data_IF_401927421219
#
_entry.id   IF_401927421219
#
_cell.length_a   1.000
_cell.length_b   1.000
_cell.length_c   1.000
_cell.angle_alpha   90.00
_cell.angle_beta   90.00
_cell.angle_gamma   90.00
#
_symmetry.space_group_name_H-M   'P 1'
#
loop_
_entity.id
_entity.type
_entity.pdbx_description
1 polymer ?
#
# COMPACT_ATOMS: atom_id res chain seq x y z
N UNK A 1 -28.83 61.34 -9.01
CA UNK A 1 -28.36 60.19 -9.42
C UNK A 1 -27.17 59.12 -8.84
N UNK A 2 -27.45 58.24 -8.26
CA UNK A 2 -27.09 57.05 -7.58
C UNK A 2 -26.14 55.88 -8.95
N UNK A 3 -25.05 55.84 -8.84
CA UNK A 3 -24.57 54.42 -10.10
C UNK A 3 -25.50 53.51 -9.27
N UNK A 4 -25.99 52.78 -10.06
CA UNK A 4 -25.89 51.49 -10.33
C UNK A 4 -24.71 50.46 -10.37
N UNK A 5 -24.66 50.02 -8.75
CA UNK A 5 -23.74 48.97 -9.03
C UNK A 5 -23.86 47.51 -9.31
N UNK A 6 -23.63 47.39 -10.53
CA UNK A 6 -23.56 46.15 -11.32
C UNK A 6 -22.76 45.18 -10.46
N UNK A 7 -23.59 43.79 -10.17
CA UNK A 7 -23.25 42.76 -9.45
C UNK A 7 -22.44 42.15 -10.09
N UNK A 8 -21.00 42.29 -9.94
CA UNK A 8 -20.19 40.90 -10.61
C UNK A 8 -20.59 39.78 -9.93
N UNK A 9 -20.41 39.17 -11.72
CA UNK A 9 -21.11 37.96 -11.57
C UNK A 9 -20.11 37.04 -10.65
N UNK A 10 -20.09 36.15 -9.91
CA UNK A 10 -19.75 34.81 -9.50
C UNK A 10 -18.71 34.01 -10.43
N UNK A 11 -17.60 34.14 -10.81
CA UNK A 11 -16.92 33.02 -12.16
C UNK A 11 -17.65 31.52 -11.58
N UNK A 12 -18.19 31.19 -12.66
CA UNK A 12 -18.60 29.79 -12.86
C UNK A 12 -16.99 28.16 -13.08
N UNK A 13 -17.40 27.42 -12.76
CA UNK A 13 -16.40 26.31 -13.35
C UNK A 13 -16.12 26.58 -14.43
N UNK A 14 -17.03 26.47 -15.79
CA UNK A 14 -16.61 26.29 -17.06
C UNK A 14 -15.89 27.51 -17.63
N UNK A 15 -15.73 28.59 -17.07
CA UNK A 15 -15.39 29.89 -16.91
C UNK A 15 -13.62 29.68 -16.26
N UNK A 16 -13.56 29.32 -15.46
CA UNK A 16 -12.53 28.89 -14.79
C UNK A 16 -11.52 27.57 -15.24
N UNK A 17 -12.53 26.80 -16.04
CA UNK A 17 -11.74 25.39 -16.75
C UNK A 17 -11.52 26.26 -18.36
N UNK A 18 -12.04 26.81 -18.54
CA UNK A 18 -11.40 27.80 -20.04
C UNK A 18 -10.07 28.37 -19.87
N UNK A 19 -9.84 28.91 -18.73
CA UNK A 19 -8.53 29.55 -18.73
C UNK A 19 -7.07 28.21 -18.36
N UNK A 20 -8.09 27.38 -18.06
CA UNK A 20 -6.89 26.05 -18.07
C UNK A 20 -6.34 25.45 -19.46
N UNK A 21 -7.58 25.44 -20.12
CA UNK A 21 -7.63 25.00 -21.47
C UNK A 21 -6.68 26.27 -22.83
N UNK A 22 -6.46 27.19 -22.07
CA UNK A 22 -5.91 28.49 -22.76
C UNK A 22 -4.55 28.60 -22.49
N UNK A 23 -4.24 27.91 -21.14
CA UNK A 23 -3.07 28.12 -20.67
C UNK A 23 -2.35 26.80 -21.38
N UNK A 24 -2.92 25.77 -21.57
CA UNK A 24 -2.63 24.43 -22.33
C UNK A 24 -2.47 24.89 -23.96
N UNK A 25 -3.29 25.45 -24.29
CA UNK A 25 -3.19 26.02 -25.67
C UNK A 25 -1.55 26.98 -26.32
N UNK A 26 -1.37 27.31 -25.45
CA UNK A 26 -0.29 28.68 -25.28
C UNK A 26 0.84 27.75 -24.53
N UNK A 27 0.89 26.55 -24.17
CA UNK A 27 2.09 25.62 -24.03
C UNK A 27 2.18 26.05 -22.21
N UNK A 28 1.86 26.88 -21.82
CA UNK A 28 2.07 27.40 -20.37
C UNK A 28 1.55 26.77 -18.99
N UNK A 29 2.50 25.44 -18.97
CA UNK A 29 2.18 24.54 -17.89
C UNK A 29 1.89 24.98 -16.35
N UNK A 30 2.77 26.09 -16.09
CA UNK A 30 2.58 26.40 -14.74
C UNK A 30 1.13 27.10 -14.45
N UNK A 31 0.99 28.27 -15.68
CA UNK A 31 -0.64 28.68 -15.78
C UNK A 31 -1.37 27.24 -15.38
N UNK A 32 -1.33 26.22 -16.56
CA UNK A 32 -2.54 25.46 -16.41
C UNK A 32 -2.80 24.63 -15.19
N UNK A 33 -1.98 24.54 -14.48
CA UNK A 33 -1.06 23.35 -13.17
C UNK A 33 -2.43 24.85 -11.88
N UNK A 34 -1.62 25.85 -11.83
CA UNK A 34 -2.36 26.96 -11.13
C UNK A 34 -3.62 26.74 -11.18
N UNK A 35 -4.42 27.07 -12.40
CA UNK A 35 -5.72 27.52 -12.96
C UNK A 35 -6.27 26.23 -12.72
N UNK A 36 -6.03 25.16 -12.97
CA UNK A 36 -6.85 24.17 -11.96
C UNK A 36 -6.59 23.43 -10.84
N UNK A 37 -5.54 23.81 -10.36
CA UNK A 37 -5.59 23.65 -9.04
C UNK A 37 -6.53 24.85 -8.24
N UNK A 38 -6.70 26.26 -8.86
CA UNK A 38 -8.16 27.12 -8.40
C UNK A 38 -9.40 26.53 -9.02
N UNK A 39 -9.53 25.65 -9.56
CA UNK A 39 -10.91 24.69 -9.89
C UNK A 39 -11.19 23.78 -9.02
N UNK A 40 -10.06 23.03 -9.12
CA UNK A 40 -10.04 21.81 -7.59
C UNK A 40 -10.47 22.08 -6.76
N UNK A 41 -10.05 23.50 -6.18
CA UNK A 41 -10.16 24.14 -4.63
C UNK A 41 -11.29 24.49 -4.57
N UNK A 42 -12.20 25.41 -5.36
CA UNK A 42 -13.44 25.69 -5.58
C UNK A 42 -14.57 24.95 -5.75
N UNK A 43 -14.39 24.24 -6.33
CA UNK A 43 -15.62 23.15 -7.35
C UNK A 43 -15.42 21.58 -6.64
N UNK A 44 -14.16 21.23 -5.93
CA UNK A 44 -13.86 19.67 -6.45
C UNK A 44 -14.54 19.07 -5.04
N UNK A 45 -14.52 19.56 -4.38
CA UNK A 45 -15.43 18.89 -3.02
C UNK A 45 -16.94 18.65 -3.51
N UNK A 46 -17.68 19.59 -4.10
CA UNK A 46 -19.25 19.78 -4.60
C UNK A 46 -19.42 18.23 -5.63
N UNK A 47 -18.24 18.41 -6.45
CA UNK A 47 -17.87 17.72 -7.77
C UNK A 47 -17.89 16.09 -7.21
N UNK A 48 -16.98 15.65 -6.24
CA UNK A 48 -16.95 14.83 -5.09
C UNK A 48 -17.70 13.97 -4.85
N UNK A 49 -18.74 14.70 -4.55
CA UNK A 49 -19.83 14.15 -3.42
C UNK A 49 -21.25 14.23 -4.72
N UNK A 50 -21.14 14.81 -5.87
CA UNK A 50 -22.21 14.19 -6.87
C UNK A 50 -21.32 13.12 -7.87
N UNK A 51 -20.21 12.86 -8.04
CA UNK A 51 -19.48 11.57 -8.18
C UNK A 51 -19.58 10.31 -7.39
N UNK A 52 -19.91 10.82 -5.75
CA UNK A 52 -19.99 9.15 -5.09
C UNK A 52 -21.34 8.89 -5.49
N UNK A 53 -22.46 9.87 -5.50
CA UNK A 53 -23.88 9.07 -6.07
C UNK A 53 -24.28 8.34 -6.99
N UNK A 54 -23.35 8.86 -8.18
CA UNK A 54 -23.48 8.20 -9.63
C UNK A 54 -22.67 6.73 -9.31
N UNK A 55 -23.45 5.61 -9.95
CA UNK A 55 -23.26 4.45 -10.19
C UNK A 55 -22.27 3.58 -11.28
N UNK A 56 -22.80 4.90 -12.37
CA UNK A 56 -22.73 4.68 -13.62
C UNK A 56 -22.32 5.85 -14.05
N UNK A 57 -21.79 6.45 -15.39
CA UNK A 57 -22.51 7.51 -16.26
C UNK A 57 -23.86 7.85 -16.36
N UNK A 58 -24.05 9.12 -16.45
CA UNK A 58 -25.00 9.44 -16.70
C UNK A 58 -25.69 9.78 -18.04
N UNK A 59 -27.04 9.42 -18.76
CA UNK A 59 -26.68 9.60 -20.01
C UNK A 59 -26.21 10.79 -21.16
N UNK A 60 -25.86 10.70 -21.79
CA UNK A 60 -25.03 12.25 -22.73
C UNK A 60 -25.60 13.00 -22.37
N UNK A 61 -27.40 12.90 -22.28
CA UNK A 61 -28.46 14.43 -22.72
C UNK A 61 -28.57 14.94 -21.54
N UNK A 62 -27.89 14.14 -20.31
CA UNK A 62 -27.81 14.39 -18.96
C UNK A 62 -26.34 14.77 -18.56
N UNK A 63 -25.51 14.98 -19.27
CA UNK A 63 -23.94 15.51 -18.88
C UNK A 63 -24.06 16.69 -18.44
N UNK A 64 -24.70 18.16 -18.97
CA UNK A 64 -25.13 19.18 -18.46
C UNK A 64 -25.43 19.15 -17.25
N UNK A 65 -26.34 18.45 -16.99
CA UNK A 65 -26.68 18.36 -15.15
C UNK A 65 -25.72 18.23 -14.37
N UNK A 66 -24.60 17.75 -14.69
CA UNK A 66 -23.27 17.13 -13.65
C UNK A 66 -21.98 18.17 -13.71
N UNK A 67 -22.36 19.78 -14.76
CA UNK A 67 -21.45 20.81 -14.86
C UNK A 67 -20.06 20.68 -14.31
N UNK A 68 -20.10 21.23 -12.65
CA UNK A 68 -19.06 21.40 -11.99
C UNK A 68 -18.28 19.61 -11.81
N UNK A 69 -18.99 18.50 -11.92
CA UNK A 69 -18.08 17.34 -11.65
C UNK A 69 -17.43 17.20 -12.72
N UNK A 70 -18.21 18.01 -14.38
CA UNK A 70 -17.20 17.48 -15.63
C UNK A 70 -16.24 18.55 -15.46
N UNK A 71 -16.32 19.79 -15.20
CA UNK A 71 -15.00 20.83 -15.07
C UNK A 71 -14.20 20.40 -14.35
N UNK A 72 -14.11 19.78 -12.80
CA UNK A 72 -13.20 19.24 -11.99
C UNK A 72 -12.45 18.54 -13.07
N UNK A 73 -13.56 17.43 -13.56
CA UNK A 73 -12.83 16.01 -13.92
C UNK A 73 -11.59 16.33 -15.20
N UNK A 74 -12.23 17.17 -16.32
CA UNK A 74 -11.44 18.02 -17.18
C UNK A 74 -10.30 18.62 -16.68
N UNK A 75 -10.09 19.44 -15.52
CA UNK A 75 -9.45 20.06 -14.75
C UNK A 75 -8.00 19.17 -14.33
N UNK A 76 -8.59 18.33 -13.91
CA UNK A 76 -7.53 17.10 -13.45
C UNK A 76 -6.72 16.64 -14.50
N UNK A 77 -7.39 16.21 -15.67
CA UNK A 77 -6.81 15.58 -16.99
C UNK A 77 -5.52 16.83 -17.13
N UNK A 78 -5.84 17.85 -17.51
CA UNK A 78 -4.91 18.69 -17.95
C UNK A 78 -3.89 19.10 -17.19
N UNK A 79 -4.48 19.04 -15.74
CA UNK A 79 -3.82 19.17 -14.82
C UNK A 79 -2.11 17.98 -15.33
N UNK A 80 -2.77 17.08 -14.57
CA UNK A 80 -1.77 15.84 -15.26
C UNK A 80 -1.22 15.83 -16.49
N UNK A 81 -1.48 16.38 -17.97
CA UNK A 81 -1.25 16.71 -19.15
C UNK A 81 -0.42 17.67 -18.85
N UNK A 82 -0.13 18.85 -18.38
CA UNK A 82 0.75 19.64 -18.07
C UNK A 82 1.70 19.23 -17.26
N UNK A 83 1.27 18.61 -15.89
CA UNK A 83 2.52 17.93 -15.30
C UNK A 83 3.70 17.32 -15.89
N UNK A 84 2.92 15.99 -16.73
CA UNK A 84 3.48 15.44 -17.12
C UNK A 84 4.58 15.93 -18.44
N UNK A 85 4.12 17.11 -19.00
CA UNK A 85 4.77 17.54 -20.36
C UNK A 85 6.09 18.84 -19.38
N UNK A 86 5.51 19.22 -17.96
CA UNK A 86 6.76 19.60 -17.51
C UNK A 86 7.81 18.38 -16.79
N UNK A 87 7.71 16.77 -16.91
CA UNK A 87 8.66 15.95 -16.64
C UNK A 87 8.55 15.58 -15.49
N UNK A 88 7.32 16.10 -14.89
CA UNK A 88 6.97 15.96 -13.60
C UNK A 88 6.07 14.38 -13.56
N UNK A 89 6.64 13.33 -14.17
CA UNK A 89 5.61 12.47 -14.46
C UNK A 89 4.99 11.68 -13.06
N UNK A 90 5.62 11.93 -12.01
CA UNK A 90 5.41 11.19 -10.26
C UNK A 90 3.58 12.03 -10.19
N UNK A 91 4.04 13.89 -10.31
CA UNK A 91 2.56 14.45 -10.36
C UNK A 91 1.49 14.16 -10.87
N UNK A 92 1.92 14.24 -12.24
CA UNK A 92 1.46 13.89 -13.34
C UNK A 92 0.17 12.25 -12.75
N UNK A 93 0.99 11.00 -12.73
CA UNK A 93 0.22 9.89 -12.15
C UNK A 93 -0.52 10.03 -11.24
N UNK A 94 -0.08 10.91 -10.50
CA UNK A 94 -1.07 10.98 -8.76
C UNK A 94 -2.16 12.33 -9.26
N UNK A 95 -2.31 12.92 -10.10
CA UNK A 95 -3.16 13.85 -10.54
C UNK A 95 -4.37 12.99 -11.52
N UNK A 96 -3.82 11.94 -12.71
CA UNK A 96 -4.23 11.29 -13.23
C UNK A 96 -5.12 10.51 -11.92
N UNK A 97 -4.91 9.90 -11.62
CA UNK A 97 -5.31 8.79 -10.07
C UNK A 97 -6.33 9.16 -9.37
N UNK A 98 -6.18 10.56 -8.93
CA UNK A 98 -7.11 11.47 -8.66
C UNK A 98 -8.69 11.49 -9.53
N UNK A 99 -7.98 11.74 -10.73
CA UNK A 99 -9.52 11.45 -11.33
C UNK A 99 -10.37 10.35 -11.50
N UNK A 100 -9.38 9.16 -11.45
CA UNK A 100 -10.03 7.82 -11.96
C UNK A 100 -11.06 7.29 -10.05
N UNK A 101 -10.62 7.96 -8.89
CA UNK A 101 -10.77 7.64 -7.99
C UNK A 101 -12.12 8.37 -7.74
N UNK A 102 -11.95 9.78 -8.05
CA UNK A 102 -12.75 10.36 -7.12
C UNK A 102 -13.55 11.31 -7.84
N UNK A 103 -13.33 11.32 -9.51
CA UNK A 103 -14.45 11.71 -10.55
C UNK A 103 -14.38 11.04 -12.03
N UNK A 104 -14.34 9.14 -11.28
CA UNK A 104 -14.93 8.70 -12.16
C UNK A 104 -15.46 9.43 -13.87
N UNK A 105 -16.94 9.66 -13.00
CA UNK A 105 -18.30 10.09 -13.69
C UNK A 105 -18.44 11.30 -14.69
N UNK A 106 -17.03 11.56 -14.63
CA UNK A 106 -16.98 13.09 -15.13
C UNK A 106 -17.09 13.00 -16.97
N UNK A 107 -17.69 13.13 -17.64
CA UNK A 107 -17.94 13.49 -19.25
C UNK A 107 -18.41 15.11 -19.51
N UNK A 108 -17.60 14.87 -20.78
CA UNK A 108 -17.71 16.38 -21.28
C UNK A 108 -18.03 16.43 -23.08
N UNK A 109 -18.73 17.41 -23.39
CA UNK A 109 -19.13 17.70 -24.50
C UNK A 109 -17.63 18.96 -24.89
N UNK A 110 -16.66 18.77 -26.16
CA UNK A 110 -15.65 19.69 -26.63
C UNK A 110 -16.34 20.31 -26.94
N UNK A 111 -15.96 21.57 -27.41
CA UNK A 111 -16.38 22.95 -28.66
C UNK A 111 -16.90 22.14 -29.79
N UNK A 112 -16.43 21.08 -30.24
CA UNK A 112 -16.66 20.31 -31.47
C UNK A 112 -17.89 19.02 -31.51
N UNK A 113 -18.67 18.79 -30.64
CA UNK A 113 -19.22 18.33 -30.50
C UNK A 113 -18.89 16.99 -30.26
N UNK A 114 -17.60 16.31 -29.86
CA UNK A 114 -17.07 14.91 -29.46
C UNK A 114 -17.72 15.09 -27.73
N UNK A 115 -18.36 13.91 -27.55
CA UNK A 115 -18.18 13.52 -26.26
C UNK A 115 -17.33 12.64 -25.70
N UNK A 116 -16.77 12.98 -24.48
CA UNK A 116 -15.64 12.20 -24.26
C UNK A 116 -15.71 11.84 -22.95
N UNK A 117 -15.03 11.31 -22.17
CA UNK A 117 -14.44 11.20 -20.58
C UNK A 117 -13.14 11.22 -19.99
N UNK A 118 -13.21 12.27 -19.07
CA UNK A 118 -12.05 12.38 -19.35
C UNK A 118 -11.46 11.08 -18.21
N UNK A 119 -11.91 10.27 -17.21
CA UNK A 119 -11.23 9.27 -16.61
C UNK A 119 -10.70 8.32 -17.59
N UNK A 120 -11.35 8.19 -18.51
CA UNK A 120 -11.08 7.36 -19.74
C UNK A 120 -9.57 7.61 -20.20
N UNK A 121 -9.61 9.08 -20.53
CA UNK A 121 -8.15 9.48 -21.11
C UNK A 121 -7.17 8.80 -20.24
N UNK A 122 -7.46 9.57 -18.90
CA UNK A 122 -6.49 9.32 -17.80
C UNK A 122 -6.30 7.92 -17.68
N UNK A 123 -6.80 7.12 -17.68
CA UNK A 123 -6.47 5.63 -17.70
C UNK A 123 -5.32 5.15 -18.84
N UNK A 124 -5.66 5.99 -19.88
CA UNK A 124 -4.95 5.31 -21.32
C UNK A 124 -3.72 6.21 -20.27
N UNK A 125 -3.60 7.50 -20.33
CA UNK A 125 -2.71 7.93 -19.73
C UNK A 125 -1.21 7.63 -18.99
N UNK A 126 -1.99 7.10 -17.64
CA UNK A 126 -1.79 6.24 -16.44
C UNK A 126 -0.80 4.96 -17.20
N UNK A 127 -1.51 4.58 -18.49
CA UNK A 127 -0.91 2.84 -18.57
C UNK A 127 0.42 3.70 -19.42
N UNK A 128 0.41 4.22 -19.88
CA UNK A 128 1.89 5.05 -20.78
C UNK A 128 2.70 5.28 -19.78
N UNK A 129 2.82 6.29 -18.79
CA UNK A 129 3.07 6.70 -17.56
C UNK A 129 3.67 5.41 -17.02
N UNK A 130 3.53 4.65 -16.58
CA UNK A 130 3.58 3.59 -16.34
C UNK A 130 4.71 2.50 -16.89
N UNK A 131 4.39 2.28 -18.22
CA UNK A 131 5.32 1.64 -19.00
C UNK A 131 6.37 2.39 -18.91
N UNK A 132 6.69 3.74 -18.85
CA UNK A 132 7.92 4.96 -19.35
C UNK A 132 8.49 4.99 -18.20
N UNK A 133 8.43 4.32 -17.00
CA UNK A 133 8.63 4.58 -15.63
C UNK A 133 8.91 3.24 -14.96
N UNK A 134 8.17 2.16 -15.41
CA UNK A 134 8.85 0.74 -15.06
C UNK A 134 9.90 0.58 -15.02
N UNK A 135 11.22 0.19 -14.18
CA UNK A 135 12.37 -0.43 -14.52
C UNK A 135 11.86 -1.65 -15.95
N UNK A 136 13.29 -1.64 -16.44
CA UNK A 136 12.73 -2.57 -17.73
C UNK A 136 13.29 -3.87 -17.09
N UNK A 137 12.48 -4.86 -16.29
CA UNK A 137 12.67 -5.36 -15.73
C UNK A 137 12.55 -6.98 -16.51
N UNK A 138 13.68 -7.66 -17.11
CA UNK A 138 13.52 -8.55 -17.64
C UNK A 138 13.00 -9.67 -16.31
N UNK A 139 12.05 -9.89 -15.32
CA UNK A 139 11.56 -10.41 -14.40
C UNK A 139 11.73 -12.41 -14.67
N UNK A 140 12.65 -12.84 -13.72
CA UNK A 140 13.24 -14.01 -13.71
C UNK A 140 12.35 -15.21 -13.57
N UNK A 141 11.92 -15.89 -14.69
CA UNK A 141 11.12 -16.87 -15.32
C UNK A 141 10.59 -17.48 -13.86
N UNK A 142 9.61 -17.43 -13.73
CA UNK A 142 8.60 -17.85 -12.14
C UNK A 142 9.07 -19.15 -12.24
N UNK A 143 9.42 -19.81 -11.25
CA UNK A 143 9.63 -21.70 -10.75
C UNK A 143 8.48 -22.42 -10.36
N UNK A 144 7.99 -21.63 -9.43
CA UNK A 144 6.29 -21.95 -8.89
C UNK A 144 4.94 -21.37 -9.57
N UNK A 145 4.51 -22.30 -9.43
CA UNK A 145 2.48 -21.73 -9.87
C UNK A 145 2.08 -21.13 -9.17
N UNK A 146 1.00 -20.59 -9.48
CA UNK A 146 0.33 -19.76 -8.68
C UNK A 146 -0.56 -20.48 -7.02
N UNK A 147 -0.88 -21.85 -7.65
CA UNK A 147 -0.76 -22.76 -6.64
C UNK A 147 -0.36 -22.86 -5.27
N UNK A 148 1.27 -23.09 -5.68
CA UNK A 148 2.26 -23.43 -4.74
C UNK A 148 2.52 -21.89 -4.03
N UNK A 149 2.34 -20.75 -4.82
CA UNK A 149 2.26 -19.49 -4.07
C UNK A 149 0.83 -19.47 -3.66
N UNK A 150 0.54 -19.39 -3.02
CA UNK A 150 -1.39 -19.35 -2.49
C UNK A 150 -0.92 -19.87 -0.78
N UNK A 151 -1.31 -18.95 -0.05
CA UNK A 151 -0.96 -19.09 1.42
C UNK A 151 -2.59 -19.40 1.57
N UNK A 152 -2.54 -20.15 2.83
CA UNK A 152 -4.05 -21.11 3.30
C UNK A 152 -4.87 -20.13 3.35
N UNK A 153 -4.68 -18.48 3.80
CA UNK A 153 -5.96 -17.55 3.88
C UNK A 153 -4.79 -16.29 3.91
N UNK A 154 -5.49 -15.44 3.06
CA UNK A 154 -4.46 -14.00 3.17
C UNK A 154 -3.97 -13.50 5.02
N UNK A 155 -4.90 -13.21 5.99
CA UNK A 155 -4.72 -12.63 6.78
C UNK A 155 -3.36 -13.30 7.75
N UNK A 156 -2.53 -13.26 7.98
CA UNK A 156 -1.52 -13.69 8.71
C UNK A 156 -1.63 -12.73 10.03
N UNK A 157 -0.54 -12.93 11.16
CA UNK A 157 0.19 -11.81 11.95
C UNK A 157 1.91 -11.86 12.35
N UNK A 158 2.44 -10.79 12.70
CA UNK A 158 3.50 -10.73 13.36
C UNK A 158 3.77 -11.32 14.82
N UNK A 159 4.08 -11.94 15.10
CA UNK A 159 4.61 -11.65 16.81
C UNK A 159 6.03 -12.52 17.39
N UNK A 160 6.68 -11.97 18.39
CA UNK A 160 8.07 -12.57 18.43
C UNK A 160 7.47 -13.81 19.03
N UNK A 161 8.15 -14.66 18.82
CA UNK A 161 8.42 -15.75 19.94
C UNK A 161 9.70 -15.97 20.91
N UNK A 162 9.76 -15.22 21.27
CA UNK A 162 11.22 -15.12 22.50
C UNK A 162 10.96 -16.15 23.51
N UNK A 163 12.33 -16.75 24.26
CA UNK A 163 12.49 -17.06 25.16
C UNK A 163 11.27 -16.87 26.62
N UNK A 164 10.95 -17.86 27.76
CA UNK A 164 10.82 -17.25 28.38
C UNK A 164 10.98 -16.87 29.27
N UNK A 165 9.99 -15.22 29.76
CA UNK A 165 10.52 -14.38 30.96
C UNK A 165 10.78 -13.15 30.07
N UNK A 166 11.54 -13.13 28.32
CA UNK A 166 11.66 -11.92 27.85
C UNK A 166 9.90 -11.44 27.34
N UNK A 167 10.12 -9.89 27.07
CA UNK A 167 9.02 -9.23 26.28
C UNK A 167 8.58 -9.98 24.58
N UNK A 168 7.41 -10.09 24.69
CA UNK A 168 7.17 -11.05 23.15
C UNK A 168 7.54 -12.48 23.37
N UNK A 169 7.63 -13.18 24.56
CA UNK A 169 7.91 -14.67 24.20
C UNK A 169 6.91 -15.46 23.65
N UNK A 170 6.94 -16.54 23.71
CA UNK A 170 6.03 -17.61 22.76
C UNK A 170 5.04 -17.92 24.30
N UNK A 171 5.26 -17.61 25.65
CA UNK A 171 4.54 -17.82 26.34
C UNK A 171 3.32 -16.80 26.37
N UNK A 172 3.76 -15.57 26.22
CA UNK A 172 2.85 -14.42 26.51
C UNK A 172 1.97 -14.39 24.55
N UNK A 173 2.64 -14.75 23.61
CA UNK A 173 2.28 -14.72 22.26
C UNK A 173 1.46 -15.57 21.55
N UNK A 174 1.75 -17.22 21.86
CA UNK A 174 0.93 -18.22 21.30
C UNK A 174 -0.11 -18.20 21.94
N UNK A 175 -0.78 -17.71 22.91
CA UNK A 175 -2.00 -17.34 23.57
C UNK A 175 -3.10 -16.50 22.64
N UNK A 176 -1.88 -14.94 22.24
CA UNK A 176 -2.39 -14.13 21.24
C UNK A 176 -3.05 -14.00 20.19
N UNK A 177 -1.73 -15.11 19.41
CA UNK A 177 -1.60 -15.73 18.14
C UNK A 177 -3.13 -16.42 17.80
N UNK A 178 -3.23 -17.36 18.68
CA UNK A 178 -4.69 -18.30 19.07
C UNK A 178 -5.92 -17.21 19.12
N UNK A 179 -6.01 -16.24 19.86
CA UNK A 179 -7.31 -15.08 19.72
C UNK A 179 -7.53 -14.68 18.27
N UNK A 180 -6.45 -13.87 17.84
CA UNK A 180 -6.35 -13.56 16.37
C UNK A 180 -6.99 -14.66 15.05
N UNK A 181 -6.81 -15.43 15.82
CA UNK A 181 -6.78 -16.54 14.36
C UNK A 181 -6.45 -16.18 12.94
N UNK A 182 -4.83 -15.99 13.04
CA UNK A 182 -4.90 -15.98 11.44
C UNK A 182 -4.64 -17.24 11.03
N UNK A 183 -4.39 -17.13 9.17
CA UNK A 183 -3.97 -18.19 8.53
C UNK A 183 -2.59 -18.81 8.34
N UNK A 184 -1.54 -17.44 8.59
CA UNK A 184 -0.18 -18.01 8.83
C UNK A 184 0.72 -16.85 9.12
N UNK A 185 1.54 -16.82 9.89
CA UNK A 185 2.42 -16.37 11.24
C UNK A 185 3.71 -16.02 10.92
N UNK A 186 4.37 -14.70 11.20
CA UNK A 186 6.29 -15.07 11.57
C UNK A 186 6.58 -14.48 13.14
N UNK A 187 8.00 -14.34 13.02
CA UNK A 187 8.38 -13.84 14.10
C UNK A 187 9.95 -13.38 14.34
N UNK A 188 10.02 -13.05 12.81
CA UNK A 188 11.35 -12.13 12.50
C UNK A 188 12.63 -13.20 12.70
N UNK A 189 12.25 -14.01 12.78
CA UNK A 189 13.48 -15.34 12.92
C UNK A 189 13.05 -16.57 12.41
N UNK A 190 13.70 -17.76 12.68
CA UNK A 190 13.46 -18.80 12.51
C UNK A 190 12.72 -20.05 13.71
N UNK A 191 12.25 -19.32 14.68
CA UNK A 191 11.97 -20.44 15.67
C UNK A 191 10.84 -20.89 15.67
N UNK A 192 10.68 -21.94 15.23
CA UNK A 192 9.76 -22.95 15.25
C UNK A 192 9.04 -23.12 16.85
N UNK A 193 8.46 -22.99 17.30
CA UNK A 193 8.57 -23.24 19.40
C UNK A 193 7.13 -23.90 18.70
N UNK A 194 7.22 -24.75 20.49
CA UNK A 194 6.54 -25.96 20.48
C UNK A 194 4.64 -25.00 20.99
N UNK A 195 3.72 -25.30 20.13
CA UNK A 195 2.28 -24.72 20.61
C UNK A 195 1.63 -24.08 19.76
N UNK A 196 2.88 -23.78 18.93
CA UNK A 196 1.69 -23.57 17.25
C UNK A 196 0.76 -24.39 16.77
N UNK A 197 -0.40 -22.94 16.47
CA UNK A 197 -1.67 -23.86 15.99
C UNK A 197 -1.39 -24.64 14.62
N UNK A 198 -1.36 -25.69 14.16
CA UNK A 198 -0.75 -26.63 13.08
C UNK A 198 -1.20 -26.03 11.90
N UNK A 199 -2.62 -25.81 12.17
CA UNK A 199 -3.13 -24.98 11.37
C UNK A 199 -3.04 -23.58 10.84
N UNK A 200 -2.24 -23.19 11.24
CA UNK A 200 -1.04 -21.51 10.98
C UNK A 200 0.60 -21.85 10.31
N UNK A 201 0.07 -21.81 9.42
CA UNK A 201 1.21 -21.95 8.73
C UNK A 201 2.47 -20.98 9.37
N UNK A 202 3.93 -21.52 9.78
CA UNK A 202 4.73 -20.49 9.89
C UNK A 202 5.59 -19.90 8.91
N UNK A 203 6.21 -19.02 8.21
CA UNK A 203 6.75 -18.39 7.51
C UNK A 203 8.05 -18.14 8.23
N UNK A 204 9.42 -18.04 8.44
CA UNK A 204 10.53 -18.26 8.63
C UNK A 204 11.45 -16.66 7.79
N UNK A 205 11.99 -16.37 8.62
CA UNK A 205 12.66 -14.93 7.98
C UNK A 205 14.34 -15.01 8.64
N UNK A 206 15.38 -14.34 7.50
CA UNK A 206 16.42 -14.50 7.71
C UNK A 206 16.33 -13.05 7.67
N UNK A 207 16.40 -12.01 9.52
CA UNK A 207 15.84 -10.90 9.43
C UNK A 207 17.71 -10.11 9.20
N UNK A 208 18.65 -10.22 9.00
CA UNK A 208 20.02 -10.18 8.25
C UNK A 208 20.97 -11.42 7.98
N UNK A 209 21.99 -11.02 7.79
CA UNK A 209 22.87 -11.28 7.81
C UNK A 209 24.43 -10.83 7.71
N UNK A 210 25.19 -11.73 8.54
CA UNK A 210 26.69 -11.15 8.77
C UNK A 210 27.60 -11.65 8.21
N UNK A 211 27.23 -12.83 7.99
CA UNK A 211 28.40 -13.86 7.45
C UNK A 211 28.01 -14.98 6.60
N UNK A 212 28.68 -15.62 5.11
CA UNK A 212 27.83 -16.69 4.21
C UNK A 212 27.75 -17.81 5.08
N UNK A 213 28.88 -17.80 6.01
CA UNK A 213 28.95 -19.11 6.30
C UNK A 213 27.87 -19.64 8.11
N UNK A 214 27.82 -18.22 8.70
CA UNK A 214 26.67 -18.43 10.11
C UNK A 214 25.27 -18.55 8.97
N UNK A 215 24.95 -17.67 7.81
CA UNK A 215 23.53 -17.96 7.47
C UNK A 215 23.51 -19.31 6.69
N UNK A 216 24.61 -19.86 5.97
CA UNK A 216 24.13 -21.24 5.64
C UNK A 216 24.13 -21.87 6.68
N UNK A 217 24.92 -22.03 7.60
CA UNK A 217 24.86 -22.60 8.74
C UNK A 217 23.52 -22.87 9.41
N UNK A 218 23.20 -21.67 10.14
CA UNK A 218 22.13 -21.53 10.53
C UNK A 218 20.66 -22.00 9.90
N UNK A 219 20.76 -21.65 8.40
CA UNK A 219 19.38 -22.02 7.37
C UNK A 219 19.43 -23.66 7.71
N UNK A 220 20.87 -24.41 7.68
CA UNK A 220 21.29 -25.92 7.55
C UNK A 220 20.21 -26.60 8.79
N UNK A 221 21.09 -26.05 9.85
CA UNK A 221 20.11 -26.54 11.09
C UNK A 221 18.96 -26.17 11.70
N UNK A 222 18.62 -25.11 11.31
CA UNK A 222 17.26 -24.35 11.56
C UNK A 222 15.85 -24.40 10.99
N UNK A 223 16.45 -24.36 9.54
CA UNK A 223 14.87 -24.30 8.35
C UNK A 223 15.09 -25.40 7.15
N UNK A 224 16.00 -26.10 6.74
CA UNK A 224 16.08 -26.76 5.93
C UNK A 224 15.95 -28.71 6.44
N UNK A 225 15.41 -28.50 7.64
CA UNK A 225 14.79 -29.81 8.51
C UNK A 225 13.40 -29.29 8.62
N UNK A 226 12.29 -28.35 8.74
CA UNK A 226 11.38 -28.03 8.17
C UNK A 226 11.11 -27.73 6.86
N UNK A 227 11.51 -27.46 5.49
CA UNK A 227 11.40 -27.31 4.56
C UNK A 227 11.23 -28.92 4.08
N UNK A 228 12.18 -30.09 4.31
CA UNK A 228 11.94 -30.94 3.85
C UNK A 228 10.49 -31.80 4.82
N UNK A 229 10.71 -31.99 6.21
CA UNK A 229 9.28 -32.00 6.87
C UNK A 229 7.46 -31.46 6.36
N UNK A 230 7.80 -30.96 4.94
CA UNK A 230 7.21 -30.00 4.44
C UNK A 230 6.19 -28.69 5.64
N UNK A 231 6.73 -28.29 7.10
CA UNK A 231 6.17 -27.98 7.63
C UNK A 231 6.91 -26.77 7.16
N UNK A 232 7.82 -25.64 6.48
CA UNK A 232 8.41 -24.82 6.01
C UNK A 232 7.95 -24.76 4.10
N UNK A 233 7.08 -23.69 4.18
CA UNK A 233 6.86 -24.08 2.60
C UNK A 233 7.41 -22.82 1.67
N UNK A 234 8.09 -21.45 2.50
CA UNK A 234 8.17 -20.27 1.94
C UNK A 234 8.66 -19.60 3.09
N UNK A 235 9.56 -18.37 2.68
CA UNK A 235 10.55 -17.93 3.43
C UNK A 235 10.74 -16.52 2.76
N UNK A 236 11.19 -15.80 4.12
CA UNK A 236 10.99 -14.13 4.13
C UNK A 236 12.54 -13.90 4.03
N UNK A 237 12.96 -12.62 3.44
CA UNK A 237 13.62 -11.95 2.90
C UNK A 237 14.35 -11.62 4.07
N UNK A 238 15.37 -9.99 4.23
CA UNK A 238 15.73 -9.46 4.79
C UNK A 238 14.77 -8.35 5.53
N UNK A 239 15.01 -8.13 6.72
CA UNK A 239 14.33 -7.04 7.38
C UNK A 239 14.51 -5.45 7.19
N UNK A 240 13.68 -4.88 6.85
CA UNK A 240 14.00 -3.44 6.80
C UNK A 240 15.59 -2.79 6.55
N UNK A 241 16.37 -3.72 5.50
CA UNK A 241 17.64 -3.81 5.11
C UNK A 241 18.03 -1.88 4.74
N UNK A 242 16.69 -1.69 4.36
CA UNK A 242 17.36 0.14 4.52
C UNK A 242 17.04 1.17 5.75
N UNK A 243 17.05 1.05 6.71
CA UNK A 243 16.77 1.49 8.31
C UNK A 243 18.04 1.26 8.90
N UNK A 244 19.03 2.40 9.44
CA UNK A 244 19.97 1.88 10.25
C UNK A 244 19.65 1.31 11.57
N UNK A 245 18.21 1.05 11.60
CA UNK A 245 17.99 0.14 13.31
C UNK A 245 17.72 -1.12 12.96
N UNK A 246 18.26 -1.31 11.70
CA UNK A 246 16.87 -2.79 11.47
C UNK A 246 18.52 -3.58 11.01
N UNK A 247 18.09 -4.46 9.96
CA UNK A 247 19.14 -5.24 9.13
C UNK A 247 20.32 -4.24 8.60
N UNK A 248 20.07 -3.04 7.97
CA UNK A 248 21.36 -2.14 7.99
C UNK A 248 22.21 -2.56 6.84
N UNK A 249 22.01 -2.78 5.49
CA UNK A 249 22.34 -3.64 4.81
C UNK A 249 22.41 -3.24 3.49
N UNK A 250 23.66 -2.66 2.73
CA UNK A 250 23.33 -1.93 1.39
C UNK A 250 22.90 -3.26 0.43
N UNK A 251 22.37 -3.09 -0.21
CA UNK A 251 21.74 -3.53 -1.23
C UNK A 251 22.61 -4.76 -2.17
N UNK A 252 23.67 -4.41 -2.21
CA UNK A 252 24.32 -5.22 -2.96
C UNK A 252 25.16 -6.40 -1.79
N UNK A 253 25.17 -6.22 -0.63
CA UNK A 253 25.67 -6.84 -0.01
C UNK A 253 24.14 -8.03 0.59
N UNK A 254 22.92 -7.45 0.54
CA UNK A 254 22.31 -8.69 -0.04
C UNK A 254 21.78 -9.62 -1.53
N UNK A 255 22.54 -9.03 -2.22
CA UNK A 255 22.82 -9.72 -3.67
C UNK A 255 23.28 -11.26 -3.21
N UNK A 256 24.69 -10.29 -2.80
CA UNK A 256 25.45 -11.81 -1.90
C UNK A 256 25.32 -13.01 -1.54
N UNK A 257 24.08 -12.61 -0.60
CA UNK A 257 23.55 -13.36 0.40
C UNK A 257 22.07 -13.88 -0.37
N UNK A 258 21.64 -13.27 -1.49
CA UNK A 258 20.66 -14.05 -2.02
C UNK A 258 20.47 -15.47 -2.39
N UNK A 259 21.73 -15.81 -3.47
CA UNK A 259 21.90 -17.00 -3.94
C UNK A 259 21.73 -18.43 -2.86
N UNK A 260 22.16 -18.04 -1.91
CA UNK A 260 22.07 -18.92 0.10
C UNK A 260 20.56 -19.16 0.03
N UNK A 261 19.83 -18.02 -0.19
CA UNK A 261 18.35 -17.96 0.30
C UNK A 261 17.40 -18.62 -0.81
N UNK A 262 18.60 -18.65 -2.02
CA UNK A 262 17.47 -19.66 -3.48
C UNK A 262 17.85 -20.89 -3.30
N UNK A 263 18.87 -21.49 -2.54
CA UNK A 263 19.20 -22.99 -2.71
C UNK A 263 18.40 -23.59 -1.67
N UNK A 264 17.64 -22.80 -0.81
CA UNK A 264 16.60 -23.22 -0.04
C UNK A 264 15.20 -24.00 -0.97
N UNK A 265 15.09 -23.56 -2.32
CA UNK A 265 14.34 -24.27 -3.29
C UNK A 265 12.77 -24.18 -2.63
N UNK A 266 12.33 -23.39 -1.63
CA UNK A 266 11.03 -22.90 -1.91
C UNK A 266 10.76 -21.13 -1.89
N UNK A 267 8.96 -20.70 -2.61
CA UNK A 267 9.30 -19.52 -2.45
C UNK A 267 9.68 -18.24 -2.05
N UNK A 268 10.44 -17.71 -2.17
CA UNK A 268 11.13 -16.47 -1.99
C UNK A 268 10.32 -15.07 -1.87
N UNK A 269 9.80 -14.50 -0.73
CA UNK A 269 9.76 -13.04 -0.58
C UNK A 269 10.61 -11.96 -0.34
N UNK A 270 10.70 -11.54 -1.23
CA UNK A 270 12.10 -10.39 -0.79
C UNK A 270 12.27 -9.29 0.02
N UNK A 271 12.95 -8.94 0.36
CA UNK A 271 13.28 -8.13 1.99
C UNK A 271 12.35 -7.37 1.77
N UNK A 272 11.67 -7.08 2.96
CA UNK A 272 10.54 -6.07 3.01
C UNK A 272 10.93 -5.06 3.82
N UNK A 273 10.93 -3.72 2.95
CA UNK A 273 11.43 -2.27 2.99
C UNK A 273 10.89 -1.66 3.78
N UNK A 274 11.11 -0.61 4.82
CA UNK A 274 10.41 0.57 5.21
C UNK A 274 9.86 1.54 3.98
N UNK A 275 11.08 1.52 2.72
CA UNK A 275 10.40 2.58 1.71
C UNK A 275 10.44 1.76 0.40
N UNK A 276 9.41 0.11 0.16
CA UNK A 276 9.06 -0.16 -0.98
C UNK A 276 9.17 0.52 -1.83
N UNK A 277 8.72 1.65 -2.26
CA UNK A 277 8.45 2.82 -3.29
C UNK A 277 9.62 3.47 -3.92
N UNK A 278 10.53 3.77 -3.27
CA UNK A 278 11.77 4.45 -3.25
C UNK A 278 10.99 6.00 -3.13
N UNK A 279 9.72 6.32 -2.93
CA UNK A 279 9.65 7.96 -3.31
C UNK A 279 9.21 8.11 -1.42
N UNK A 280 9.44 9.46 -1.21
CA UNK A 280 9.60 9.65 0.44
C UNK A 280 8.25 10.45 0.78
N UNK A 281 7.75 9.82 0.98
CA UNK A 281 6.09 10.11 1.53
C UNK A 281 5.94 9.81 3.36
N UNK A 282 4.96 10.02 3.68
CA UNK A 282 4.88 9.81 4.97
C UNK A 282 4.68 8.39 5.92
N UNK A 283 4.69 7.48 4.54
CA UNK A 283 4.65 5.90 5.33
C UNK A 283 5.83 5.20 5.60
N UNK A 284 7.21 6.42 4.78
CA UNK A 284 8.37 5.29 4.98
C UNK A 284 9.01 5.62 6.09
N UNK A 285 8.40 5.72 7.40
CA UNK A 285 9.34 5.93 8.66
C UNK A 285 10.59 7.39 8.57
N UNK A 286 10.43 7.93 7.99
CA UNK A 286 11.90 8.95 7.32
C UNK A 286 12.95 8.20 6.75
N UNK A 287 12.47 6.69 5.88
CA UNK A 287 13.58 6.43 5.20
C UNK A 287 13.23 6.70 4.08
N UNK A 288 14.49 7.86 3.27
CA UNK A 288 14.56 8.13 1.94
C UNK A 288 15.60 7.83 1.20
N UNK A 289 15.08 6.36 0.65
CA UNK A 289 16.17 5.13 0.04
C UNK A 289 15.84 4.48 -1.34
N UNK A 290 16.44 4.56 -2.14
CA UNK A 290 15.85 3.96 -3.23
C UNK A 290 16.23 2.23 -3.23
N UNK A 291 16.87 1.94 -2.35
CA UNK A 291 17.27 0.70 -1.96
C UNK A 291 16.61 -0.85 -2.20
N UNK A 292 15.27 -0.74 -2.36
CA UNK A 292 14.38 -1.38 -2.98
C UNK A 292 14.48 -1.72 -4.10
N UNK A 293 13.77 -0.43 -4.99
CA UNK A 293 14.31 -0.14 -6.80
C UNK A 293 15.42 -0.93 -6.97
N UNK A 294 17.13 -0.87 -6.44
CA UNK A 294 18.10 -1.64 -6.92
C UNK A 294 18.60 -2.72 -6.48
N UNK A 295 17.73 -2.88 -5.25
CA UNK A 295 17.83 -4.63 -4.79
C UNK A 295 17.16 -5.53 -5.91
N UNK A 296 15.92 -4.77 -6.72
CA UNK A 296 14.99 -6.12 -6.93
C UNK A 296 15.28 -5.75 -8.46
N UNK A 297 16.41 -4.82 -9.14
CA UNK A 297 16.35 -4.12 -10.56
C UNK A 297 18.00 -5.43 -10.87
N UNK A 298 18.77 -5.43 -9.74
CA UNK A 298 19.84 -6.13 -10.18
C UNK A 298 19.61 -7.73 -9.73
N UNK A 299 19.06 -7.92 -8.98
CA UNK A 299 18.11 -9.56 -8.75
C UNK A 299 17.53 -10.30 -10.34
N UNK A 300 16.76 -9.13 -10.53
CA UNK A 300 16.17 -9.42 -12.03
C UNK A 300 17.51 -9.36 -12.94
N UNK A 301 18.35 -8.43 -13.28
CA UNK A 301 19.30 -8.27 -14.29
C UNK A 301 19.85 -9.79 -14.13
N UNK A 302 20.55 -10.02 -12.58
CA UNK A 302 21.10 -11.14 -12.40
C UNK A 302 20.48 -12.94 -12.82
N UNK A 303 18.79 -12.56 -12.83
CA UNK A 303 18.33 -13.85 -13.14
C UNK A 303 17.90 -14.24 -11.52
N UNK A 304 18.02 -13.88 -10.36
CA UNK A 304 17.59 -14.23 -9.05
C UNK A 304 16.18 -14.38 -8.81
N UNK A 305 15.79 -15.36 -8.43
CA UNK A 305 14.43 -15.92 -8.61
C UNK A 305 14.09 -14.79 -6.99
N UNK A 306 12.94 -14.57 -7.53
CA UNK A 306 11.85 -13.41 -6.29
C UNK A 306 10.55 -13.78 -6.95
N UNK A 307 9.68 -14.26 -5.43
CA UNK A 307 8.42 -14.57 -5.72
C UNK A 307 7.60 -13.86 -5.03
N UNK A 308 7.80 -13.72 -4.25
CA UNK A 308 6.74 -12.48 -3.61
C UNK A 308 7.64 -11.35 -3.51
N UNK A 309 6.53 -9.89 -3.54
CA UNK A 309 7.23 -8.89 -3.11
C UNK A 309 6.75 -8.13 -1.32
N UNK A 310 7.94 -8.17 -0.59
CA UNK A 310 7.56 -8.16 1.15
C UNK A 310 7.66 -6.51 0.87
N UNK A 311 6.72 -6.38 1.88
CA UNK A 311 6.17 -4.51 1.92
C UNK A 311 5.87 -4.40 3.30
N UNK A 312 6.12 -3.41 4.05
CA UNK A 312 6.22 -2.15 5.10
C UNK A 312 5.54 -1.43 4.73
N UNK A 313 4.26 -1.03 5.45
CA UNK A 313 3.61 0.48 5.66
C UNK A 313 3.29 0.66 6.84
N UNK A 314 3.92 2.25 7.20
CA UNK A 314 3.56 2.11 8.44
C UNK A 314 2.87 4.55 7.99
N UNK A 315 1.49 4.63 7.95
CA UNK A 315 0.95 5.46 6.82
C UNK A 315 -0.06 6.27 8.23
N UNK A 316 -0.85 7.27 7.32
CA UNK A 316 -2.17 7.71 7.99
C UNK A 316 -3.76 6.64 7.88
N UNK A 317 -4.13 7.01 8.22
CA UNK A 317 -5.65 6.31 8.11
C UNK A 317 -6.32 6.98 6.55
N UNK A 318 -5.83 7.23 5.80
CA UNK A 318 -6.17 7.02 4.62
C UNK A 318 -6.32 6.16 3.69
N UNK A 319 -7.62 5.17 3.57
CA UNK A 319 -7.30 3.71 2.84
C UNK A 319 -7.36 3.77 1.43
N UNK A 320 -7.74 5.41 0.81
CA UNK A 320 -7.63 5.09 -0.74
C UNK A 320 -5.84 5.23 -1.10
N UNK A 321 -5.34 5.98 0.31
CA UNK A 321 -3.91 6.38 -0.09
C UNK A 321 -3.15 5.11 -0.29
N UNK A 322 -3.23 4.12 0.93
CA UNK A 322 -2.47 2.55 1.21
C UNK A 322 -3.14 1.59 0.02
N UNK A 323 -4.61 1.95 -0.52
CA UNK A 323 -4.68 1.32 -1.71
C UNK A 323 -3.47 2.00 -3.27
N UNK A 324 -3.77 2.78 -3.37
CA UNK A 324 -2.96 3.56 -4.30
C UNK A 324 -1.43 3.45 -4.21
N UNK A 325 -0.94 3.19 -3.03
CA UNK A 325 0.62 2.42 -2.94
C UNK A 325 0.56 1.42 -3.03
N UNK A 326 -0.38 0.51 -2.44
CA UNK A 326 -0.01 -1.25 -2.85
C UNK A 326 0.07 -1.07 -4.28
N UNK A 327 -0.88 -0.79 -4.98
CA UNK A 327 -0.86 -1.10 -6.58
C UNK A 327 -0.01 -0.27 -7.58
N UNK A 328 0.79 0.24 -6.97
CA UNK A 328 2.13 1.16 -7.24
C UNK A 328 3.74 0.26 -7.18
N UNK A 329 3.37 -0.73 -5.90
CA UNK A 329 4.17 -0.94 -6.05
C UNK A 329 4.46 -2.31 -6.73
N UNK A 330 2.77 -2.96 -6.50
CA UNK A 330 2.69 -4.23 -7.23
C UNK A 330 3.39 -4.08 -8.93
N UNK A 331 2.48 -2.93 -9.51
CA UNK A 331 3.38 -2.70 -11.06
C UNK A 331 4.61 -2.56 -10.90
N UNK A 332 5.10 -1.87 -10.15
CA UNK A 332 6.58 -1.39 -9.84
C UNK A 332 7.77 -2.69 -10.05
N UNK A 333 7.34 -3.58 -9.37
CA UNK A 333 7.99 -4.88 -9.41
C UNK A 333 7.54 -6.37 -10.20
N UNK A 334 6.94 -5.95 -11.11
CA UNK A 334 6.55 -6.56 -12.10
C UNK A 334 5.27 -7.65 -11.57
N UNK A 335 4.77 -7.18 -11.37
CA UNK A 335 2.94 -7.71 -10.51
C UNK A 335 3.58 -8.78 -10.06
N UNK A 336 4.68 -9.34 -9.24
CA UNK A 336 4.79 -10.13 -8.53
C UNK A 336 4.17 -10.04 -7.09
N UNK A 337 3.23 -11.33 -6.48
CA UNK A 337 2.34 -11.18 -5.59
C UNK A 337 2.72 -10.38 -4.19
N UNK A 338 2.20 -9.27 -3.92
CA UNK A 338 2.56 -8.66 -2.70
C UNK A 338 2.48 -9.79 -1.03
N UNK A 339 3.46 -9.71 -0.27
CA UNK A 339 3.29 -10.48 0.86
C UNK A 339 3.54 -8.93 1.76
N UNK A 340 2.44 -8.43 2.35
CA UNK A 340 2.47 -6.81 3.05
C UNK A 340 2.56 -7.50 4.48
N UNK A 341 3.89 -7.74 4.90
CA UNK A 341 4.59 -8.18 6.14
C UNK A 341 4.28 -7.61 7.00
N UNK A 342 4.19 -6.35 7.14
CA UNK A 342 3.92 -5.50 8.55
C UNK A 342 3.09 -4.47 7.77
N UNK A 343 2.11 -3.66 8.40
CA UNK A 343 1.23 -2.71 7.87
C UNK A 343 0.42 -2.28 9.39
N UNK A 344 -0.06 -0.50 9.82
CA UNK A 344 -0.73 -0.28 10.40
C UNK A 344 -0.81 1.39 10.80
N UNK A 345 -1.98 1.98 10.38
CA UNK A 345 -1.04 3.31 10.97
C UNK A 345 -0.74 3.89 12.26
N UNK A 346 0.17 4.39 12.24
CA UNK A 346 1.43 4.87 13.49
C UNK A 346 1.40 6.58 12.65
N UNK A 347 2.16 7.19 13.86
CA UNK A 347 2.45 8.42 14.44
C UNK A 347 3.99 8.16 14.86
N UNK A 348 4.75 8.54 14.09
CA UNK A 348 6.63 8.29 14.46
C UNK A 348 6.66 9.73 15.43
N UNK A 349 5.67 10.38 15.15
CA UNK A 349 6.82 11.88 16.05
C UNK A 349 5.58 11.71 17.32
N UNK A 350 4.83 11.03 17.56
CA UNK A 350 4.08 10.90 19.19
C UNK A 350 5.44 10.58 19.67
N UNK A 351 5.54 10.94 20.78
CA UNK A 351 6.12 10.69 22.12
C UNK A 351 5.74 10.19 23.62
N UNK A 352 4.28 10.87 23.55
CA UNK A 352 3.33 10.54 24.59
C UNK A 352 1.95 10.09 23.46
N UNK A 353 1.10 9.39 24.41
CA UNK A 353 -0.29 9.44 23.78
C UNK A 353 -1.06 10.60 23.26
N UNK A 354 -1.40 11.54 23.62
CA UNK A 354 -2.20 12.45 23.60
C UNK A 354 -1.87 13.02 22.61
N UNK A 355 -0.22 13.14 21.93
CA UNK A 355 0.67 13.73 20.39
C UNK A 355 -0.11 12.72 19.78
N UNK A 356 -0.96 11.45 19.77
CA UNK A 356 -0.77 10.79 18.45
C UNK A 356 -2.03 11.43 17.59
N UNK A 357 -1.85 11.53 16.43
CA UNK A 357 -2.61 11.69 15.46
C UNK A 357 -3.27 10.57 14.98
N UNK A 358 -3.30 9.53 14.86
CA UNK A 358 -3.80 8.05 14.52
C UNK A 358 -4.92 8.34 15.58
N UNK A 359 -6.22 8.77 15.58
CA UNK A 359 -7.52 8.36 16.21
C UNK A 359 -7.88 6.85 16.14
N UNK A 360 -8.52 6.23 17.40
CA UNK A 360 -8.62 4.61 17.37
C UNK A 360 -9.87 4.47 16.41
N UNK A 361 -11.04 5.62 16.16
CA UNK A 361 -12.34 5.51 15.50
C UNK A 361 -11.76 5.38 14.34
N UNK A 362 -10.49 6.40 13.25
CA UNK A 362 -9.73 6.20 12.11
C UNK A 362 -9.05 5.15 11.77
N UNK A 363 -8.63 4.69 12.97
CA UNK A 363 -7.71 3.16 12.41
C UNK A 363 -8.59 2.52 12.65
N UNK A 364 -9.78 2.35 12.84
CA UNK A 364 -11.21 0.64 13.07
C UNK A 364 -11.68 0.95 11.21
N UNK A 365 -12.03 2.41 11.06
CA UNK A 365 -12.57 2.75 9.85
C UNK A 365 -11.94 2.36 8.85
N UNK A 366 -10.56 2.83 9.06
CA UNK A 366 -9.14 2.70 7.98
C UNK A 366 -8.87 1.03 7.68
N UNK A 367 -9.26 -0.04 8.85
CA UNK A 367 -9.12 -1.09 8.88
C UNK A 367 -10.39 -1.87 8.28
N UNK A 368 -11.51 -1.53 8.35
CA UNK A 368 -12.63 -1.74 7.44
C UNK A 368 -12.93 -1.71 6.35
N UNK A 369 -11.81 -0.52 6.16
CA UNK A 369 -11.82 -0.33 4.54
C UNK A 369 -10.84 -1.42 4.32
N UNK A 370 -9.91 -1.64 4.28
CA UNK A 370 -8.60 -2.10 3.51
C UNK A 370 -8.49 -3.50 3.70
N UNK A 371 -8.92 -4.05 4.47
CA UNK A 371 -8.81 -5.77 4.82
C UNK A 371 -9.92 -6.10 3.54
N UNK A 372 -10.95 -5.84 3.51
CA UNK A 372 -11.98 -6.54 2.96
C UNK A 372 -11.22 -6.34 1.09
N UNK A 373 -10.71 -5.38 1.09
CA UNK A 373 -10.70 -4.92 -0.16
C UNK A 373 -9.23 -5.78 -0.72
N UNK A 374 -8.13 -5.83 0.53
CA UNK A 374 -6.67 -6.67 0.42
C UNK A 374 -7.59 -8.40 0.40
N UNK A 375 -8.30 -8.79 0.68
CA UNK A 375 -9.11 -10.57 0.83
C UNK A 375 -9.34 -10.41 -0.89
N UNK A 376 -10.07 -9.59 -1.85
CA UNK A 376 -10.51 -9.06 -2.93
C UNK A 376 -9.64 -9.08 -4.13
N UNK A 377 -8.26 -8.98 -4.05
CA UNK A 377 -6.66 -8.38 -4.74
C UNK A 377 -6.16 -10.19 -4.35
N UNK A 378 -6.39 -10.82 -6.07
CA UNK A 378 -5.75 -11.65 -6.80
C UNK A 378 -4.21 -11.67 -6.36
N UNK A 379 -3.64 -10.43 -6.42
CA UNK A 379 -2.17 -10.17 -6.17
C UNK A 379 -1.60 -9.86 -4.97
N UNK A 380 -2.37 -9.97 -3.65
CA UNK A 380 -2.24 -10.01 -2.60
C UNK A 380 -1.88 -11.55 -2.27
N UNK A 381 -0.99 -12.07 -1.76
CA UNK A 381 -0.98 -13.32 -1.14
C UNK A 381 -1.04 -13.06 0.24
N UNK A 382 -0.44 -12.07 0.79
CA UNK A 382 -1.09 -12.07 2.52
C UNK A 382 -0.57 -10.81 2.97
N UNK A 383 -0.99 -10.32 3.98
CA UNK A 383 -0.56 -9.47 4.69
C UNK A 383 -1.04 -9.56 6.33
N UNK A 384 0.03 -9.12 7.26
CA UNK A 384 -0.16 -9.36 8.98
C UNK A 384 -0.16 -7.78 9.22
N UNK A 385 -1.20 -7.59 9.90
CA UNK A 385 -1.02 -6.04 10.89
C UNK A 385 -0.12 -6.51 11.78
N UNK A 386 0.58 -4.88 11.77
CA UNK A 386 1.42 -4.58 13.42
C UNK A 386 0.95 -4.64 14.28
N UNK A 387 0.57 -5.26 15.29
CA UNK A 387 0.05 -5.26 16.87
C UNK A 387 0.95 -3.94 17.31
N UNK A 388 1.09 -2.91 17.16
CA UNK A 388 1.64 -2.19 18.45
C UNK A 388 1.02 -2.46 19.53
N UNK A 389 2.17 -2.18 21.35
CA UNK A 389 1.62 -2.88 22.18
C UNK A 389 0.97 -1.23 22.51
N UNK A 390 0.00 -1.70 23.92
CA UNK A 390 -1.28 -0.31 24.40
C UNK A 390 -0.17 0.62 24.87
N UNK A 391 0.64 0.53 25.58
CA UNK A 391 1.88 1.44 25.86
C UNK A 391 2.69 2.49 24.98
N UNK A 392 2.59 1.88 23.69
CA UNK A 392 3.59 2.67 22.98
C UNK A 392 3.07 3.50 22.14
N UNK A 393 3.44 4.81 22.50
CA UNK A 393 2.70 6.25 22.02
C UNK A 393 2.65 6.75 20.70
N UNK A 394 3.47 5.99 20.10
CA UNK A 394 3.27 6.30 18.37
C UNK A 394 2.45 5.43 17.58
N UNK A 395 1.97 4.06 18.11
CA UNK A 395 1.24 3.28 17.86
C UNK A 395 0.04 2.04 18.37
N UNK A 396 -0.28 3.01 19.49
CA UNK A 396 -1.08 2.35 20.48
C UNK A 396 -2.94 2.25 20.36
N UNK A 397 -2.66 3.17 19.21
CA UNK A 397 -4.53 3.08 18.38
C UNK A 397 -4.65 2.02 17.30
N UNK A 398 -3.80 1.24 17.34
CA UNK A 398 -3.30 0.04 16.25
C UNK A 398 -3.12 -1.17 17.03
N UNK A 399 -3.10 -1.09 18.37
CA UNK A 399 -3.21 -2.23 19.10
C UNK A 399 -3.83 -2.72 18.78
N UNK A 400 -3.98 -4.68 18.18
CA UNK A 400 -5.13 -5.62 18.41
C UNK A 400 -5.73 -5.90 19.94
N UNK A 401 -4.62 -5.27 20.96
CA UNK A 401 -5.15 -5.58 22.72
C UNK A 401 -4.87 -4.94 23.44
N UNK A 402 -6.18 -5.05 23.99
CA UNK A 402 -6.07 -4.24 25.29
C UNK A 402 -5.33 -4.21 26.17
N UNK A 403 -5.08 -3.50 27.36
CA UNK A 403 -3.77 -3.58 28.73
C UNK A 403 -3.75 -5.00 29.67
N UNK A 404 -5.12 -5.70 29.53
CA UNK A 404 -5.98 -6.88 29.39
C UNK A 404 -5.22 -8.15 29.02
N UNK A 405 -4.85 -7.46 28.17
CA UNK A 405 -4.47 -8.71 26.94
C UNK A 405 -6.00 -9.39 26.42
N UNK A 406 -6.53 -8.55 26.70
CA UNK A 406 -8.25 -8.79 25.67
C UNK A 406 -8.07 -8.32 24.19
N UNK A 407 -8.60 -8.85 23.13
CA UNK A 407 -8.88 -8.34 21.84
C UNK A 407 -10.18 -6.98 21.81
N UNK A 408 -8.46 -5.84 21.38
CA UNK A 408 -9.22 -4.72 21.29
C UNK A 408 -10.94 -4.51 20.27
N UNK A 409 -11.17 -3.50 20.02
CA UNK A 409 -12.24 -3.55 19.20
C UNK A 409 -11.51 -3.78 17.95
N UNK A 410 -10.54 -3.18 18.07
CA UNK A 410 -9.53 -3.82 16.20
C UNK A 410 -9.19 -5.01 16.20
N UNK A 411 -9.11 -5.84 17.07
CA UNK A 411 -8.98 -6.85 17.55
C UNK A 411 -9.94 -8.13 17.00
N UNK A 412 -10.71 -7.78 17.51
CA UNK A 412 -12.04 -8.36 17.58
C UNK A 412 -12.35 -8.12 15.64
N UNK A 413 -12.58 -7.38 15.23
CA UNK A 413 -12.58 -6.69 13.70
C UNK A 413 -11.64 -7.66 12.74
N UNK A 414 -10.38 -7.24 12.95
CA UNK A 414 -9.07 -8.29 12.06
C UNK A 414 -9.69 -9.40 12.59
N UNK A 415 -9.57 -10.20 13.59
CA UNK A 415 -10.09 -11.50 13.69
C UNK A 415 -11.58 -12.02 13.18
N UNK A 416 -12.46 -11.44 12.89
CA UNK A 416 -13.45 -11.74 12.19
C UNK A 416 -13.51 -11.50 10.48
N UNK A 417 -12.13 -11.37 10.27
CA UNK A 417 -12.19 -11.10 8.39
C UNK A 417 -11.68 -12.59 8.13
N UNK A 418 -11.84 -13.28 7.39
CA UNK A 418 -11.80 -14.89 7.08
C UNK A 418 -11.82 -14.37 5.26
N UNK A 419 -11.50 -15.66 4.79
CA UNK A 419 -11.53 -16.11 3.26
C UNK A 419 -13.01 -16.37 3.53
N UNK A 420 -13.79 -16.43 3.79
CA UNK A 420 -14.96 -17.11 3.46
C UNK A 420 -15.95 -15.77 4.32
N UNK A 421 -16.00 -14.90 4.53
CA UNK A 421 -16.08 -13.62 5.31
C UNK A 421 -15.18 -12.17 5.24
N UNK A 422 -14.68 -12.05 4.33
CA UNK A 422 -13.71 -11.10 3.98
C UNK A 422 -14.22 -9.35 3.95
N UNK A 423 -15.66 -9.72 4.24
CA UNK A 423 -15.80 -8.21 5.02
C UNK A 423 -15.69 -8.34 6.41
N UNK A 424 -15.53 -9.37 6.99
CA UNK A 424 -15.40 -8.95 8.65
C UNK A 424 -16.88 -8.76 9.30
N UNK A 425 -16.89 -8.64 10.67
CA UNK A 425 -18.01 -8.24 10.92
C UNK A 425 -17.77 -6.70 11.28
N UNK A 426 -18.70 -6.16 10.40
CA UNK A 426 -18.72 -4.80 10.23
C UNK A 426 -19.28 -3.93 11.39
N UNK A 427 -20.16 -4.74 12.25
CA UNK A 427 -21.19 -4.35 13.07
C UNK A 427 -20.25 -3.99 14.72
N UNK A 428 -18.72 -4.47 14.60
CA UNK A 428 -18.15 -4.25 15.89
C UNK A 428 -17.68 -2.82 15.47
N UNK A 429 -18.01 -2.16 16.65
CA UNK A 429 -17.86 -0.56 17.22
C UNK A 429 -16.61 -0.37 18.11
N UNK A 430 -16.51 0.97 18.93
CA UNK A 430 -15.35 1.09 19.87
C UNK A 430 -16.36 0.96 20.94
N UNK A 431 -16.21 0.99 22.23
CA UNK A 431 -17.07 0.83 23.42
C UNK A 431 -17.05 2.41 23.85
#
# INVERSE_FOLDING_TARGET
MFPLVCPAHAEEAYQATAKVWDAMGRKNWDAAIAQANRVIRIWGAQARRTNDQLKKYAPAKDAKKYGNLNEVGVSLLLKGDALSKKGDKAAAKVTYQVLLDQYTYAQVWDPKGWFWKPAEEARKKLVLLQKETAPNLKVAKPNFTAAQLKLPGKKGICFSMRAAGEEGSAQENLPRLKKVNPYWSYSWGWDQVAGQPLKVEFVPMAWGAWSTDGLRKGLQDKVVPHIKSGKVKRFLGFNEPDKKEQANMPYRAALKYWPILESLNVPLCSPGCANPEGLNDGTVQGVNSSWMVDFMREADRLGYRVDYVGVHWYGGTDAADFKAKMRRVYEKYGRRPLMITEFAPADWQAKIHSQNRMKAPAVLAFMKEVLPWMERQDWIAGYAWFSFEPHEPHGHTSSLFDKNGNLSALGRFYRSVSTDSPDGDQSIDLP
#
